data_IF_057864727791
#
_entry.id   IF_057864727791
#
_cell.length_a   1.000
_cell.length_b   1.000
_cell.length_c   1.000
_cell.angle_alpha   90.00
_cell.angle_beta   90.00
_cell.angle_gamma   90.00
#
_symmetry.space_group_name_H-M   'P 1'
#
loop_
_entity.id
_entity.type
_entity.pdbx_description
1 polymer ?
#
# COMPACT_ATOMS: atom_id res chain seq x y z
N UNK A 1 -13.44 -9.45 -4.67
CA UNK A 1 -12.97 -10.24 -3.59
C UNK A 1 -11.74 -10.10 -3.46
N UNK A 2 -11.50 -9.01 -2.29
CA UNK A 2 -10.03 -8.87 -2.09
C UNK A 2 -10.04 -8.36 -0.92
N UNK A 3 -9.37 -8.81 0.37
CA UNK A 3 -9.06 -8.28 1.97
C UNK A 3 -8.45 -6.92 1.93
N UNK A 4 -9.14 -5.77 2.18
CA UNK A 4 -8.28 -4.65 2.59
C UNK A 4 -8.29 -4.02 3.80
N UNK A 5 -6.65 -4.22 4.14
CA UNK A 5 -6.33 -3.65 5.94
C UNK A 5 -6.16 -2.06 5.69
N UNK A 6 -6.93 -1.35 6.86
CA UNK A 6 -6.96 -0.02 6.83
C UNK A 6 -5.04 -0.38 7.68
N UNK A 7 -4.35 0.38 7.94
CA UNK A 7 -3.51 0.72 9.19
C UNK A 7 -3.65 1.86 9.59
N UNK A 8 -3.73 1.97 10.74
CA UNK A 8 -3.81 3.42 12.03
C UNK A 8 -3.08 2.60 13.30
N UNK A 9 -2.66 3.85 13.98
CA UNK A 9 -2.08 3.73 15.02
C UNK A 9 -2.70 3.94 15.98
N UNK A 10 -2.45 3.95 17.84
CA UNK A 10 -3.06 4.40 18.67
C UNK A 10 -3.02 5.77 18.83
N UNK A 11 -2.18 6.64 18.40
CA UNK A 11 -2.30 7.97 18.55
C UNK A 11 -3.13 8.63 17.77
N UNK A 12 -3.35 8.42 16.46
CA UNK A 12 -4.62 8.68 15.59
C UNK A 12 -6.03 8.60 15.88
N UNK A 13 -6.04 7.03 16.57
CA UNK A 13 -7.16 6.14 17.23
C UNK A 13 -7.84 7.38 19.08
N UNK A 14 -6.53 8.15 19.23
CA UNK A 14 -7.16 8.50 20.68
C UNK A 14 -6.59 9.98 20.53
N UNK A 15 -6.47 10.39 19.73
CA UNK A 15 -6.31 12.00 19.38
C UNK A 15 -7.62 12.49 19.57
N UNK A 16 -7.81 14.30 19.68
CA UNK A 16 -8.93 14.78 19.30
C UNK A 16 -8.37 15.89 18.53
N UNK A 17 -8.44 16.41 17.38
CA UNK A 17 -8.08 17.41 16.55
C UNK A 17 -10.19 17.94 15.75
N UNK A 18 -9.31 19.06 15.52
CA UNK A 18 -10.40 19.35 14.20
C UNK A 18 -10.79 18.48 12.97
N UNK A 19 -11.96 18.23 12.67
CA UNK A 19 -12.10 17.32 11.37
C UNK A 19 -13.31 17.52 10.70
N UNK A 20 -13.11 17.73 9.72
CA UNK A 20 -14.29 18.01 8.23
C UNK A 20 -15.00 17.05 7.79
N UNK A 21 -16.41 16.85 8.44
CA UNK A 21 -16.92 16.31 8.08
C UNK A 21 -17.37 16.03 6.50
N UNK A 22 -16.74 14.93 5.69
CA UNK A 22 -17.26 14.56 4.26
C UNK A 22 -18.57 14.59 4.04
N UNK A 23 -18.89 15.32 2.90
CA UNK A 23 -20.35 14.89 2.26
C UNK A 23 -20.36 13.64 1.71
N UNK A 24 -21.15 13.67 2.33
CA UNK A 24 -21.76 11.99 2.12
C UNK A 24 -22.35 11.78 0.75
N UNK A 25 -22.84 12.42 0.08
CA UNK A 25 -23.07 12.40 -1.45
C UNK A 25 -22.24 12.48 -2.37
N UNK A 26 -20.82 13.36 -1.91
CA UNK A 26 -19.67 13.31 -2.50
C UNK A 26 -18.83 11.99 -2.43
N UNK A 27 -19.18 11.04 -2.02
CA UNK A 27 -18.84 10.05 -1.87
C UNK A 27 -18.52 9.07 -3.15
N UNK A 28 -17.57 8.78 -3.63
CA UNK A 28 -18.14 7.73 -4.53
C UNK A 28 -18.51 6.21 -4.38
N UNK A 29 -19.80 6.11 -4.83
CA UNK A 29 -20.29 4.29 -4.36
C UNK A 29 -19.52 3.81 -5.47
N UNK A 30 -19.55 2.77 -4.61
CA UNK A 30 -18.73 1.08 -5.28
C UNK A 30 -19.87 0.27 -5.83
N UNK A 31 -20.29 0.40 -6.89
CA UNK A 31 -21.23 -0.48 -7.49
C UNK A 31 -20.53 -2.17 -7.77
N UNK A 32 -21.43 -3.23 -7.24
CA UNK A 32 -21.32 -4.11 -6.91
C UNK A 32 -21.78 -4.89 -8.58
N UNK A 33 -21.60 -5.37 -9.69
CA UNK A 33 -22.31 -6.28 -10.31
C UNK A 33 -22.44 -7.90 -9.71
N UNK A 34 -23.58 -8.04 -9.40
CA UNK A 34 -24.03 -9.29 -9.27
C UNK A 34 -24.42 -9.97 -10.60
N UNK A 35 -23.93 -11.69 -10.68
CA UNK A 35 -24.23 -12.07 -11.81
C UNK A 35 -25.98 -12.92 -11.31
N UNK A 36 -26.28 -12.91 -12.07
CA UNK A 36 -28.20 -13.16 -11.93
C UNK A 36 -28.30 -14.48 -12.56
N UNK A 37 -27.76 -14.26 -14.07
CA UNK A 37 -27.61 -15.34 -14.92
C UNK A 37 -27.15 -17.06 -14.59
N UNK A 38 -27.46 -17.82 -14.56
CA UNK A 38 -27.25 -19.23 -14.08
C UNK A 38 -26.24 -20.04 -15.54
N UNK A 39 -26.52 -19.54 -16.77
CA UNK A 39 -25.84 -20.04 -17.72
C UNK A 39 -24.44 -20.10 -17.73
N UNK A 40 -23.60 -21.03 -17.94
CA UNK A 40 -22.14 -20.67 -18.03
C UNK A 40 -21.68 -20.13 -16.69
N UNK A 41 -22.16 -20.60 -15.39
CA UNK A 41 -21.91 -20.06 -14.35
C UNK A 41 -20.61 -20.92 -13.39
N UNK A 42 -19.46 -20.16 -13.53
CA UNK A 42 -18.37 -21.12 -13.01
C UNK A 42 -17.91 -20.08 -12.41
N UNK A 43 -18.03 -20.36 -10.73
CA UNK A 43 -17.60 -19.44 -9.49
C UNK A 43 -16.42 -18.87 -9.25
N UNK A 44 -15.43 -20.11 -10.01
CA UNK A 44 -13.93 -19.64 -10.10
C UNK A 44 -13.26 -19.00 -11.02
N UNK A 45 -14.76 -18.83 -12.53
CA UNK A 45 -14.05 -17.95 -13.57
C UNK A 45 -13.98 -16.88 -13.54
N UNK A 46 -12.52 -15.89 -13.86
CA UNK A 46 -12.32 -14.72 -13.47
C UNK A 46 -12.45 -13.73 -14.91
N UNK A 47 -12.17 -12.67 -14.27
CA UNK A 47 -12.18 -11.28 -15.34
C UNK A 47 -10.92 -11.54 -16.08
N UNK A 48 -10.31 -11.43 -16.87
CA UNK A 48 -9.02 -11.09 -17.44
C UNK A 48 -7.99 -10.21 -16.93
N UNK A 49 -8.75 -9.13 -16.96
CA UNK A 49 -7.84 -7.94 -16.50
C UNK A 49 -7.91 -7.87 -15.11
N UNK A 50 -8.72 -7.92 -14.09
CA UNK A 50 -8.65 -7.68 -13.05
C UNK A 50 -8.54 -8.79 -12.07
N UNK A 51 -8.77 -10.21 -12.61
CA UNK A 51 -8.35 -11.82 -12.03
C UNK A 51 -9.42 -11.40 -10.92
N UNK A 52 -10.57 -10.87 -11.04
CA UNK A 52 -11.75 -11.25 -10.35
C UNK A 52 -12.79 -12.10 -10.60
N UNK A 53 -13.59 -12.36 -9.12
CA UNK A 53 -14.20 -13.86 -9.54
C UNK A 53 -15.97 -12.86 -10.01
N UNK A 54 -16.98 -13.50 -10.28
CA UNK A 54 -18.27 -13.14 -10.09
C UNK A 54 -18.44 -13.23 -8.89
N UNK A 55 -19.28 -12.16 -8.34
CA UNK A 55 -20.09 -11.93 -7.48
C UNK A 55 -21.73 -12.57 -7.43
N UNK A 56 -21.99 -13.45 -6.34
CA UNK A 56 -23.73 -14.20 -6.55
C UNK A 56 -23.99 -13.79 -5.20
N UNK A 57 -25.72 -13.74 -5.25
CA UNK A 57 -26.05 -13.33 -3.54
C UNK A 57 -26.32 -15.05 -3.37
N UNK A 58 -25.83 -15.05 -2.24
CA UNK A 58 -26.52 -16.43 -1.62
C UNK A 58 -28.03 -16.48 -1.94
N UNK A 59 -28.53 -17.83 -2.71
CA UNK A 59 -30.01 -18.08 -2.48
C UNK A 59 -30.38 -18.05 -3.90
N UNK A 60 -29.52 -17.42 -4.87
CA UNK A 60 -29.41 -17.21 -6.33
C UNK A 60 -29.79 -18.46 -6.66
N UNK A 61 -30.92 -19.19 -7.25
CA UNK A 61 -31.35 -20.03 -8.07
C UNK A 61 -30.44 -20.34 -9.15
N UNK A 62 -30.01 -21.21 -9.36
CA UNK A 62 -28.85 -22.11 -10.08
C UNK A 62 -27.12 -21.43 -10.22
N UNK A 63 -27.01 -20.60 -8.76
CA UNK A 63 -25.49 -20.42 -8.60
C UNK A 63 -25.20 -20.55 -7.75
N UNK A 64 -25.83 -21.73 -6.80
CA UNK A 64 -25.50 -22.23 -5.97
C UNK A 64 -23.87 -22.88 -6.09
N UNK A 65 -22.89 -22.79 -4.70
CA UNK A 65 -21.07 -23.22 -5.09
C UNK A 65 -20.91 -23.45 -3.37
N UNK A 66 -20.06 -24.19 -3.75
CA UNK A 66 -18.99 -24.15 -2.28
C UNK A 66 -17.95 -22.90 -2.13
N UNK A 67 -18.24 -22.70 -1.13
CA UNK A 67 -17.73 -21.19 -0.46
C UNK A 67 -16.37 -21.77 0.42
N UNK A 68 -16.53 -23.29 1.04
CA UNK A 68 -15.88 -23.76 1.94
C UNK A 68 -13.71 -23.61 2.15
N UNK A 69 -13.46 -23.23 3.13
CA UNK A 69 -11.66 -23.12 3.37
C UNK A 69 -11.04 -23.93 2.47
N UNK A 70 -11.05 -25.38 1.78
CA UNK A 70 -9.99 -26.15 0.89
C UNK A 70 -10.09 -25.84 -0.54
N UNK A 71 -8.69 -25.82 -0.84
CA UNK A 71 -8.46 -25.01 -2.23
C UNK A 71 -9.19 -25.92 -3.30
N UNK A 72 -9.90 -24.65 -4.34
CA UNK A 72 -11.10 -24.91 -5.38
C UNK A 72 -9.85 -25.24 -6.97
N UNK A 73 -10.35 -25.87 -7.47
CA UNK A 73 -10.10 -25.92 -9.03
C UNK A 73 -10.74 -24.43 -9.69
N UNK A 74 -9.71 -24.48 -10.36
CA UNK A 74 -9.55 -22.65 -11.11
C UNK A 74 -10.77 -22.51 -11.77
N UNK A 75 -11.83 -23.38 -12.30
CA UNK A 75 -12.51 -23.03 -13.39
C UNK A 75 -14.13 -23.39 -12.46
N UNK A 76 -14.15 -24.49 -11.90
CA UNK A 76 -15.32 -25.45 -11.46
C UNK A 76 -15.57 -24.81 -9.77
N UNK A 77 -14.19 -24.72 -8.65
CA UNK A 77 -14.80 -24.70 -7.55
C UNK A 77 -14.89 -25.70 -6.70
N UNK A 78 -14.65 -26.63 -7.44
CA UNK A 78 -14.85 -28.18 -6.72
C UNK A 78 -13.43 -28.06 -5.75
N UNK A 79 -13.36 -29.16 -5.07
CA UNK A 79 -12.42 -29.35 -4.08
C UNK A 79 -10.98 -29.97 -4.70
N UNK A 80 -10.25 -29.37 -5.01
CA UNK A 80 -8.66 -29.71 -5.88
C UNK A 80 -7.78 -30.19 -4.84
N UNK A 81 -7.11 -31.03 -5.74
CA UNK A 81 -5.82 -31.75 -4.82
C UNK A 81 -4.63 -31.73 -5.80
N UNK A 82 -4.85 -31.43 -6.61
CA UNK A 82 -4.12 -31.22 -8.22
C UNK A 82 -2.98 -30.37 -7.56
N UNK A 83 -1.99 -30.62 -8.00
CA UNK A 83 -0.70 -29.52 -7.36
C UNK A 83 -0.66 -28.61 -8.52
N UNK A 84 -0.58 -28.61 -9.98
CA UNK A 84 -0.82 -28.00 -10.99
C UNK A 84 -1.84 -26.82 -10.52
N UNK A 85 -3.24 -27.48 -10.62
CA UNK A 85 -3.77 -26.31 -10.35
C UNK A 85 -3.61 -25.48 -8.52
N UNK A 86 -2.81 -26.08 -7.28
CA UNK A 86 -2.43 -25.28 -6.28
C UNK A 86 -1.54 -23.91 -6.81
N UNK A 87 -0.72 -24.52 -8.00
CA UNK A 87 0.20 -23.41 -8.38
C UNK A 87 -0.33 -21.99 -9.42
N UNK A 88 -1.18 -22.91 -9.92
CA UNK A 88 -2.02 -21.42 -11.10
C UNK A 88 -2.88 -20.97 -9.93
N UNK A 89 -3.60 -21.58 -8.68
CA UNK A 89 -4.14 -20.98 -7.89
C UNK A 89 -3.76 -19.57 -7.32
N UNK A 90 -2.09 -20.21 -6.49
CA UNK A 90 -1.44 -19.16 -6.02
C UNK A 90 -0.89 -17.87 -6.84
N UNK A 91 -0.77 -18.23 -8.12
CA UNK A 91 -0.10 -17.81 -9.15
C UNK A 91 -0.76 -16.27 -9.33
N UNK A 92 -2.41 -17.02 -9.88
CA UNK A 92 -3.18 -16.04 -10.06
C UNK A 92 -3.87 -15.02 -8.50
N UNK A 93 -3.82 -15.59 -7.13
CA UNK A 93 -4.09 -14.65 -6.56
C UNK A 93 -3.03 -13.89 -6.34
N UNK A 94 -1.49 -13.94 -6.68
CA UNK A 94 -0.65 -12.69 -6.22
C UNK A 94 -0.60 -12.07 -7.30
N UNK A 95 -1.02 -12.44 -8.69
CA UNK A 95 -1.28 -11.39 -9.81
C UNK A 95 -2.27 -10.65 -10.10
N UNK A 96 -3.45 -10.65 -8.92
CA UNK A 96 -4.78 -10.31 -8.88
C UNK A 96 -4.24 -9.01 -7.69
N UNK A 97 -3.67 -9.35 -6.40
CA UNK A 97 -2.93 -8.27 -5.70
C UNK A 97 -2.09 -7.59 -6.42
N UNK A 98 -1.32 -7.59 -6.86
CA UNK A 98 -0.06 -6.97 -7.81
C UNK A 98 -0.60 -6.08 -8.84
N UNK A 99 -1.65 -6.34 -9.21
CA UNK A 99 -2.35 -6.24 -10.41
C UNK A 99 -3.39 -4.67 -9.64
N UNK A 100 -3.48 -4.36 -8.65
CA UNK A 100 -4.00 -3.57 -7.90
C UNK A 100 -3.08 -2.34 -8.17
N UNK A 101 -2.26 -2.86 -8.00
CA UNK A 101 -1.25 -0.98 -8.32
C UNK A 101 -1.25 -0.09 -9.49
N UNK A 102 -2.50 -0.93 -10.74
CA UNK A 102 -2.80 -0.22 -11.78
C UNK A 102 -3.74 1.03 -11.14
N UNK A 103 -4.37 0.47 -10.10
CA UNK A 103 -5.71 1.66 -9.70
C UNK A 103 -4.81 2.79 -8.95
N UNK A 104 -3.98 2.34 -8.20
CA UNK A 104 -3.06 3.06 -6.98
C UNK A 104 -2.39 4.67 -7.60
N UNK A 105 -2.97 5.30 -7.42
CA UNK A 105 -1.92 6.98 -8.33
C UNK A 105 -0.55 6.17 -8.03
N UNK A 106 -0.18 7.35 -8.77
CA UNK A 106 1.63 7.43 -9.13
C UNK A 106 1.99 8.15 -7.85
N UNK A 107 2.68 7.70 -7.12
CA UNK A 107 3.68 8.61 -6.02
C UNK A 107 4.27 9.35 -6.24
N UNK A 108 4.29 10.49 -5.75
CA UNK A 108 4.91 12.14 -5.71
C UNK A 108 5.73 12.24 -4.79
N UNK A 109 6.08 13.18 -4.71
CA UNK A 109 6.69 14.09 -3.65
C UNK A 109 5.54 15.01 -2.20
N UNK A 110 5.77 15.57 -1.39
CA UNK A 110 4.83 16.44 -1.12
C UNK A 110 5.05 17.90 -1.56
N UNK A 111 6.47 18.15 -1.47
CA UNK A 111 6.83 19.20 -2.20
C UNK A 111 6.96 19.48 -3.91
N UNK A 112 6.73 18.79 -4.58
CA UNK A 112 6.77 18.66 -5.97
C UNK A 112 8.21 18.00 -6.69
N UNK A 113 9.22 18.20 -5.63
CA UNK A 113 10.59 17.97 -6.19
C UNK A 113 10.25 16.59 -6.90
N UNK A 114 11.19 16.20 -8.20
CA UNK A 114 11.55 14.60 -8.90
C UNK A 114 12.87 14.32 -8.22
N UNK A 115 13.64 14.76 -7.63
CA UNK A 115 15.05 14.49 -7.05
C UNK A 115 15.46 14.91 -5.84
N UNK A 116 16.67 14.41 -5.43
CA UNK A 116 17.19 15.30 -4.54
C UNK A 116 18.53 14.72 -3.56
N UNK A 117 18.94 15.17 -3.11
CA UNK A 117 19.93 14.47 -2.30
C UNK A 117 19.48 13.45 -1.28
N UNK A 118 18.46 13.65 -0.25
CA UNK A 118 17.77 12.85 0.65
C UNK A 118 16.28 12.57 0.22
N UNK A 119 15.83 11.35 0.34
CA UNK A 119 14.13 11.17 0.42
C UNK A 119 13.76 10.59 1.62
N UNK A 120 12.86 11.44 1.84
CA UNK A 120 12.69 10.60 3.50
C UNK A 120 11.36 10.05 3.23
N UNK A 121 10.93 8.73 2.93
CA UNK A 121 10.05 7.92 2.85
C UNK A 121 9.55 7.50 4.31
N UNK A 122 8.26 8.51 4.71
CA UNK A 122 6.97 8.18 5.80
C UNK A 122 5.94 7.25 5.61
N UNK A 123 5.32 7.13 6.47
CA UNK A 123 3.95 6.63 6.07
C UNK A 123 3.26 6.13 7.69
N UNK A 124 1.62 6.33 7.19
CA UNK A 124 1.13 6.69 8.71
C UNK A 124 1.45 7.77 9.18
N UNK A 125 1.88 8.15 11.03
CA UNK A 125 1.78 8.92 11.45
C UNK A 125 3.27 9.64 11.58
N UNK A 126 3.99 9.12 10.83
CA UNK A 126 5.15 10.24 11.05
C UNK A 126 5.30 11.17 9.95
N UNK A 127 4.02 11.60 8.94
CA UNK A 127 3.57 12.44 7.84
C UNK A 127 4.24 14.31 8.46
N UNK A 128 3.57 13.89 9.80
CA UNK A 128 3.70 15.56 10.31
C UNK A 128 5.06 15.75 10.55
N UNK A 129 5.77 15.29 11.29
CA UNK A 129 7.01 15.07 11.78
C UNK A 129 8.08 15.51 10.52
N UNK A 130 7.81 14.50 9.80
CA UNK A 130 8.95 14.35 8.48
C UNK A 130 8.75 15.50 7.52
N UNK A 131 7.15 16.01 7.52
CA UNK A 131 6.80 17.57 6.41
C UNK A 131 7.64 18.98 7.40
N UNK A 132 6.82 19.35 8.44
CA UNK A 132 7.89 19.73 9.38
C UNK A 132 9.28 19.87 8.77
N UNK A 133 9.84 18.55 8.99
CA UNK A 133 11.48 18.71 9.06
C UNK A 133 11.89 19.47 7.73
N UNK A 134 11.53 18.59 6.71
CA UNK A 134 11.61 18.91 5.39
C UNK A 134 11.47 19.99 4.64
N UNK A 135 10.46 20.76 5.43
CA UNK A 135 10.28 22.40 5.73
C UNK A 135 11.22 23.24 5.62
N UNK A 136 11.70 22.76 7.09
CA UNK A 136 12.77 23.55 7.33
C UNK A 136 14.64 23.55 7.14
N UNK A 137 14.76 21.93 6.50
CA UNK A 137 15.77 21.52 6.21
C UNK A 137 15.67 22.47 4.57
N UNK A 138 14.70 22.21 3.74
CA UNK A 138 14.49 22.82 2.50
C UNK A 138 14.94 24.18 2.66
N UNK A 139 14.59 25.49 3.57
CA UNK A 139 14.76 26.64 4.11
C UNK A 139 16.23 27.06 4.39
N UNK A 140 16.60 25.58 5.08
CA UNK A 140 18.40 26.10 5.17
C UNK A 140 19.07 25.21 3.56
N UNK A 141 18.10 25.40 2.55
CA UNK A 141 19.08 25.49 1.09
C UNK A 141 19.02 23.77 0.67
N UNK A 142 18.81 22.84 2.20
CA UNK A 142 18.86 21.46 1.42
C UNK A 142 18.28 20.97 0.83
N UNK A 143 18.79 19.90 -0.27
CA UNK A 143 17.90 19.27 -1.26
C UNK A 143 17.20 17.92 -0.72
N UNK A 144 16.26 18.07 0.02
CA UNK A 144 15.35 17.11 0.47
C UNK A 144 14.29 17.10 0.63
N UNK A 145 13.37 16.01 0.34
CA UNK A 145 12.10 15.96 -0.41
C UNK A 145 11.39 14.90 0.52
N UNK A 146 10.06 15.24 0.98
CA UNK A 146 9.14 14.18 1.97
C UNK A 146 8.16 13.26 0.53
N UNK A 147 8.29 11.81 1.01
CA UNK A 147 7.41 11.01 0.07
C UNK A 147 6.64 10.14 0.77
N UNK A 148 5.33 10.53 0.87
CA UNK A 148 4.40 9.59 1.77
C UNK A 148 3.80 8.44 0.99
N UNK A 149 4.09 7.70 1.72
CA UNK A 149 3.07 6.11 1.48
C UNK A 149 2.09 6.27 2.01
N UNK A 150 0.79 6.38 0.89
CA UNK A 150 -0.39 5.79 1.65
C UNK A 150 -0.91 4.33 1.11
N UNK A 151 -0.26 3.88 0.63
CA UNK A 151 -0.76 2.26 0.10
C UNK A 151 0.96 1.60 0.34
N UNK A 152 0.94 0.56 0.92
CA UNK A 152 1.64 -0.24 1.71
C UNK A 152 2.46 -1.36 0.24
N UNK A 153 0.97 -2.28 0.23
CA UNK A 153 0.95 -3.14 -0.72
C UNK A 153 -0.29 -3.38 -1.56
N UNK A 154 -0.28 -3.80 -2.94
CA UNK A 154 0.77 -3.49 -3.23
C UNK A 154 1.25 -2.01 -3.43
N UNK A 155 2.85 -1.85 -3.49
CA UNK A 155 3.30 -0.61 -3.52
C UNK A 155 3.15 -0.02 -4.96
N UNK A 156 3.36 1.53 -5.31
CA UNK A 156 2.54 2.43 -5.96
C UNK A 156 3.83 2.27 -7.07
N UNK A 157 3.64 2.27 -8.73
CA UNK A 157 4.26 1.29 -9.48
C UNK A 157 5.86 1.75 -10.08
N UNK A 158 5.72 3.34 -9.81
CA UNK A 158 6.58 4.12 -10.31
C UNK A 158 8.01 4.35 -8.75
N UNK A 159 7.14 3.85 -7.72
CA UNK A 159 8.11 4.41 -6.69
C UNK A 159 9.25 3.81 -6.57
N UNK A 160 10.17 2.64 -7.69
CA UNK A 160 10.83 2.09 -7.38
C UNK A 160 12.22 3.78 -8.14
N UNK A 161 11.52 3.86 -9.51
CA UNK A 161 11.66 4.76 -10.18
C UNK A 161 12.05 6.28 -9.18
N UNK A 162 11.10 6.40 -8.66
CA UNK A 162 11.32 8.03 -7.53
C UNK A 162 12.12 7.68 -6.93
N UNK A 163 12.33 6.91 -5.65
CA UNK A 163 13.84 6.61 -5.17
C UNK A 163 14.73 6.93 -5.41
N UNK A 164 14.97 5.96 -6.86
CA UNK A 164 16.65 5.75 -7.56
C UNK A 164 16.95 7.63 -7.56
N UNK A 165 15.91 8.77 -7.71
CA UNK A 165 16.13 9.90 -8.05
C UNK A 165 16.64 10.64 -7.56
N UNK A 166 16.76 10.08 -5.96
CA UNK A 166 17.76 10.78 -4.33
C UNK A 166 18.91 9.65 -4.36
N UNK A 167 19.72 10.69 -3.97
CA UNK A 167 21.45 10.33 -3.62
C UNK A 167 21.32 9.00 -2.56
N UNK A 168 20.57 9.64 -1.56
CA UNK A 168 19.51 8.51 -0.30
C UNK A 168 18.46 8.79 -0.04
N UNK A 169 18.42 7.48 0.58
CA UNK A 169 16.82 7.19 1.05
C UNK A 169 16.78 7.37 2.28
N UNK A 170 15.76 7.61 3.44
CA UNK A 170 16.22 7.51 4.82
C UNK A 170 14.25 6.93 4.69
N UNK A 171 14.07 6.22 6.05
CA UNK A 171 12.44 5.59 5.93
C UNK A 171 12.36 6.06 7.39
N UNK A 172 12.08 6.85 7.92
CA UNK A 172 11.96 7.01 9.71
C UNK A 172 10.74 5.93 9.96
N UNK A 173 10.41 5.29 11.02
CA UNK A 173 9.81 4.40 11.25
C UNK A 173 9.75 4.16 12.70
N UNK A 174 8.29 3.97 13.37
CA UNK A 174 7.91 4.07 14.45
C UNK A 174 7.82 2.38 15.08
N UNK A 175 9.08 1.74 14.52
CA UNK A 175 9.21 0.41 14.88
C UNK A 175 10.75 -0.18 13.80
N UNK A 176 10.46 -1.52 14.24
CA UNK A 176 12.37 -1.72 13.85
C UNK A 176 13.12 -2.05 12.55
N UNK A 177 12.15 -1.57 11.58
CA UNK A 177 12.64 -1.28 10.28
C UNK A 177 11.80 -1.94 9.48
N UNK A 178 10.45 -2.35 9.40
CA UNK A 178 10.05 -3.04 8.61
C UNK A 178 9.36 -2.80 7.42
N UNK A 179 9.27 -1.09 6.55
CA UNK A 179 9.24 -0.70 5.73
C UNK A 179 10.61 -0.78 4.73
N UNK A 180 11.51 -0.53 5.57
CA UNK A 180 12.90 -0.22 5.01
C UNK A 180 13.02 -1.81 4.52
N UNK A 181 13.11 -2.93 4.60
CA UNK A 181 13.72 -3.59 4.71
C UNK A 181 12.42 -4.53 3.11
N UNK A 182 11.58 -4.00 3.12
CA UNK A 182 10.29 -4.00 1.91
C UNK A 182 10.46 -3.60 0.58
N UNK A 183 11.10 -1.80 0.84
CA UNK A 183 11.53 -1.06 -0.14
C UNK A 183 13.02 -1.79 -0.76
N UNK A 184 13.67 -2.09 0.22
CA UNK A 184 15.15 -2.54 -0.24
C UNK A 184 15.22 -3.66 -0.84
N UNK A 185 14.18 -4.94 -0.53
CA UNK A 185 13.73 -6.18 -1.07
C UNK A 185 13.08 -6.09 -2.70
N UNK A 186 12.03 -4.92 -2.62
CA UNK A 186 11.60 -4.98 -3.92
C UNK A 186 12.44 -3.65 -4.78
N UNK A 187 12.85 -3.33 -4.00
CA UNK A 187 13.66 -1.96 -5.19
C UNK A 187 15.04 -2.00 -5.64
N UNK A 188 15.88 -2.77 -4.35
CA UNK A 188 17.61 -2.33 -4.41
C UNK A 188 17.87 -1.85 -4.24
N UNK A 189 16.93 -0.25 -3.61
CA UNK A 189 17.80 1.05 -3.11
C UNK A 189 18.24 0.94 -2.45
N UNK A 190 19.55 1.49 -1.58
CA UNK A 190 20.36 1.55 -0.66
C UNK A 190 19.62 2.44 0.55
N UNK A 191 18.23 1.87 0.88
CA UNK A 191 17.46 2.29 1.60
C UNK A 191 18.34 2.74 3.00
N UNK A 192 17.90 3.89 4.16
CA UNK A 192 18.57 3.77 5.98
C UNK A 192 17.39 3.90 6.22
N UNK A 193 17.30 3.01 7.17
CA UNK A 193 16.36 2.90 8.24
C UNK A 193 17.03 4.45 9.83
N UNK A 194 15.35 4.86 10.07
CA UNK A 194 15.63 5.53 11.02
C UNK A 194 14.39 5.06 11.91
N UNK A 195 14.67 4.63 13.19
CA UNK A 195 13.79 3.63 14.28
C UNK A 195 13.88 4.24 15.30
N UNK A 196 12.66 4.25 15.85
CA UNK A 196 12.13 4.99 17.17
C UNK A 196 11.18 4.11 17.62
N UNK A 197 11.23 3.25 18.78
CA UNK A 197 10.28 2.57 19.38
C UNK A 197 10.27 2.42 20.98
N UNK A 198 9.76 3.92 20.92
CA UNK A 198 9.60 4.38 22.39
C UNK A 198 8.16 4.54 22.92
N UNK A 199 7.10 4.34 22.05
CA UNK A 199 5.50 4.44 22.10
C UNK A 199 5.67 5.67 22.19
N UNK A 200 6.08 6.88 21.72
CA UNK A 200 6.32 8.02 21.17
C UNK A 200 6.52 8.46 20.08
N UNK A 201 5.52 9.16 19.08
CA UNK A 201 6.13 10.18 17.76
C UNK A 201 7.32 10.54 17.51
N UNK A 202 7.94 10.92 16.24
CA UNK A 202 8.80 11.11 15.57
C UNK A 202 8.53 13.08 16.34
N UNK A 203 10.09 13.69 16.87
CA UNK A 203 9.91 14.91 16.64
C UNK A 203 10.56 15.93 15.55
N UNK A 204 10.16 16.40 15.04
CA UNK A 204 10.84 17.08 13.76
C UNK A 204 12.42 17.03 13.88
N UNK A 205 12.34 17.74 14.93
CA UNK A 205 14.45 17.59 15.31
C UNK A 205 15.21 16.46 15.24
N UNK A 206 14.69 15.47 15.73
CA UNK A 206 14.94 13.82 15.50
C UNK A 206 14.91 13.88 13.71
N UNK A 207 13.88 13.90 13.03
CA UNK A 207 14.11 13.67 11.48
C UNK A 207 15.29 14.46 11.35
N UNK A 208 14.95 15.97 11.39
CA UNK A 208 16.41 16.85 11.09
C UNK A 208 17.66 16.53 11.37
N UNK A 209 17.98 15.93 11.99
CA UNK A 209 19.58 15.41 13.07
C UNK A 209 19.72 14.19 12.01
N UNK A 210 18.55 13.38 11.96
CA UNK A 210 18.86 11.94 11.03
C UNK A 210 19.25 12.18 9.75
N UNK A 211 18.54 13.34 9.09
CA UNK A 211 19.17 13.79 7.77
C UNK A 211 20.52 14.69 7.60
N UNK A 212 20.49 15.94 8.90
CA UNK A 212 21.74 16.21 8.78
C UNK A 212 23.20 15.38 8.71
N UNK A 213 23.12 14.06 9.53
CA UNK A 213 24.11 13.16 10.08
C UNK A 213 24.35 12.65 8.79
N UNK A 214 24.17 13.11 7.40
CA UNK A 214 23.74 12.12 5.81
C UNK A 214 23.91 13.57 5.14
N UNK A 215 23.86 14.38 5.48
CA UNK A 215 24.53 15.44 4.61
C UNK A 215 25.71 15.38 4.58
N UNK A 216 26.28 15.75 3.13
CA UNK A 216 27.80 16.02 2.96
C UNK A 216 28.75 14.76 3.27
N UNK A 217 28.09 13.21 3.23
CA UNK A 217 28.72 12.56 3.42
C UNK A 217 29.59 11.44 1.62
#
# INVERSE_FOLDING_TARGET
MTPVMLLTDGYIANAAEPWLIPNVDAITSFEVAFRTDPLDFHPFVRDDKTLARNWAIPGTAGLEHRIGGIEKDYGSGHISYDARNHQKMTDIRKAKIDGIANDIPEQKTEDGSESGEIGIVGWGSTYGAIDRAVFNLRDEGHAVSHIHLRHIWPLPRNLGTLLGNFKKVLVPEMNTGQLVTVLRAEYLVPAEKVSKVSGQPFKISEIEDAVRARLGG
#
